data_IF_345379616328
#
_entry.id   IF_345379616328
#
_cell.length_a   1.000
_cell.length_b   1.000
_cell.length_c   1.000
_cell.angle_alpha   90.00
_cell.angle_beta   90.00
_cell.angle_gamma   90.00
#
_symmetry.space_group_name_H-M   'P 1'
#
loop_
_entity.id
_entity.type
_entity.pdbx_description
1 polymer ?
#
# COMPACT_ATOMS: atom_id res chain seq x y z
N UNK A 1 -7.56 4.33 6.75
CA UNK A 1 -6.35 3.90 7.44
C UNK A 1 -5.43 3.04 6.86
N UNK A 2 -5.41 1.90 5.94
CA UNK A 2 -4.68 1.48 5.13
C UNK A 2 -3.87 2.44 4.16
N UNK A 3 -4.85 3.13 3.35
CA UNK A 3 -4.40 3.72 2.30
C UNK A 3 -3.21 4.93 2.61
N UNK A 4 -3.12 5.31 3.96
CA UNK A 4 -2.17 6.49 4.64
C UNK A 4 -0.96 5.36 5.25
N UNK A 5 -1.17 4.23 5.51
CA UNK A 5 0.26 3.55 5.33
C UNK A 5 0.49 3.06 4.41
N UNK A 6 -0.13 2.74 3.44
CA UNK A 6 0.99 2.60 1.93
C UNK A 6 1.40 3.89 1.65
N UNK A 7 1.04 5.28 2.20
CA UNK A 7 1.84 6.54 1.77
C UNK A 7 3.28 6.33 2.57
N UNK A 8 2.75 6.31 3.83
CA UNK A 8 3.81 6.28 5.22
C UNK A 8 5.43 5.40 4.44
N UNK A 9 4.62 4.01 4.01
CA UNK A 9 5.55 3.10 3.75
C UNK A 9 6.16 3.37 2.45
N UNK A 10 5.77 3.72 1.25
CA UNK A 10 6.31 4.81 0.06
C UNK A 10 7.18 6.18 0.47
N UNK A 11 6.61 6.77 1.36
CA UNK A 11 7.94 7.85 2.23
C UNK A 11 8.82 7.17 2.65
N UNK A 12 8.50 6.51 3.71
CA UNK A 12 9.79 6.01 4.86
C UNK A 12 10.62 4.52 4.03
N UNK A 13 10.33 3.83 3.13
CA UNK A 13 10.79 3.09 2.45
C UNK A 13 11.36 2.60 0.88
N UNK A 14 10.59 3.94 0.28
CA UNK A 14 10.54 3.70 -0.58
C UNK A 14 11.57 3.75 -1.68
N UNK A 15 13.01 3.87 -1.50
CA UNK A 15 13.85 3.45 -1.63
C UNK A 15 14.31 2.35 -1.90
N UNK A 16 14.05 1.46 -0.90
CA UNK A 16 14.75 -0.07 -0.03
C UNK A 16 13.79 -0.65 -1.79
N UNK A 17 15.17 -1.89 -1.81
CA UNK A 17 15.19 -2.77 -2.83
C UNK A 17 14.28 -3.99 -2.26
N UNK A 18 13.13 -4.49 -2.72
CA UNK A 18 12.36 -6.05 -1.97
C UNK A 18 12.86 -6.65 -3.31
N UNK A 19 13.35 -7.77 -3.00
CA UNK A 19 13.48 -9.58 -3.83
C UNK A 19 12.09 -9.96 -3.79
N UNK A 20 11.57 -10.26 -5.28
CA UNK A 20 10.36 -11.03 -4.92
C UNK A 20 10.99 -11.82 -6.18
N UNK A 21 9.61 -12.85 -6.28
CA UNK A 21 9.62 -14.07 -7.12
C UNK A 21 8.34 -13.91 -8.30
N UNK A 22 8.41 -13.68 -9.48
CA UNK A 22 7.21 -14.24 -10.14
C UNK A 22 6.51 -15.27 -10.08
N UNK A 23 5.31 -15.31 -11.18
CA UNK A 23 4.41 -16.58 -11.10
C UNK A 23 5.34 -17.47 -12.02
N UNK A 24 6.34 -17.41 -12.70
CA UNK A 24 7.05 -18.72 -13.11
C UNK A 24 7.98 -18.84 -12.63
N UNK A 25 8.86 -18.16 -11.10
CA UNK A 25 9.50 -18.63 -10.56
C UNK A 25 11.15 -17.80 -10.75
N UNK A 26 10.73 -16.97 -11.29
CA UNK A 26 12.80 -16.13 -11.82
C UNK A 26 12.37 -14.86 -10.70
N UNK A 27 13.79 -14.85 -10.35
CA UNK A 27 13.91 -13.43 -9.10
C UNK A 27 13.76 -12.09 -9.84
N UNK A 28 13.62 -11.05 -9.31
CA UNK A 28 13.31 -9.96 -9.56
C UNK A 28 13.41 -8.97 -8.77
N UNK A 29 13.50 -7.38 -8.60
CA UNK A 29 13.84 -7.00 -7.67
C UNK A 29 12.93 -5.32 -8.24
N UNK A 30 12.68 -4.59 -7.19
CA UNK A 30 11.53 -4.00 -7.53
C UNK A 30 11.79 -3.44 -5.80
N UNK A 31 11.48 -1.60 -5.87
CA UNK A 31 11.50 -0.97 -4.93
C UNK A 31 10.16 -1.10 -4.71
N UNK A 32 10.22 -0.39 -2.79
CA UNK A 32 8.99 0.06 -2.31
C UNK A 32 8.07 0.72 -2.75
N UNK A 33 8.58 1.82 -3.66
CA UNK A 33 7.51 2.72 -4.06
C UNK A 33 7.01 2.08 -5.33
N UNK A 34 8.14 1.31 -6.50
CA UNK A 34 6.82 0.62 -7.75
C UNK A 34 6.17 -0.28 -7.02
N UNK A 35 6.59 -1.23 -6.25
CA UNK A 35 5.69 -1.91 -5.75
C UNK A 35 4.38 -1.68 -5.65
N UNK A 36 4.20 -0.35 -4.71
CA UNK A 36 3.01 0.00 -4.21
C UNK A 36 2.60 1.03 -5.67
N UNK A 37 3.48 1.56 -6.31
CA UNK A 37 2.45 2.16 -7.35
C UNK A 37 1.78 0.80 -8.38
N UNK A 38 2.41 -0.05 -8.73
CA UNK A 38 1.73 -1.07 -9.39
C UNK A 38 0.70 -1.68 -8.74
N UNK A 39 0.74 -1.58 -7.89
CA UNK A 39 -0.66 -2.22 -6.33
C UNK A 39 -1.75 -1.24 -6.97
N UNK A 40 -1.42 0.30 -6.96
CA UNK A 40 -2.68 0.65 -7.36
C UNK A 40 -3.03 0.97 -9.01
N UNK A 41 -1.80 0.84 -9.55
CA UNK A 41 -2.46 0.45 -11.27
C UNK A 41 -3.29 -0.79 -11.79
N UNK A 42 -2.58 -1.76 -11.21
CA UNK A 42 -2.84 -3.32 -11.37
C UNK A 42 -3.91 -3.71 -11.29
N UNK A 43 -4.34 -2.99 -9.58
CA UNK A 43 -5.85 -3.56 -8.86
C UNK A 43 -6.68 -2.46 -9.33
N UNK A 44 -6.80 -1.39 -10.04
CA UNK A 44 -7.46 -0.29 -10.16
C UNK A 44 -7.93 0.50 -8.89
N UNK A 45 -7.05 0.42 -7.26
CA UNK A 45 -7.16 1.07 -6.78
C UNK A 45 -7.42 2.62 -6.20
N UNK A 46 -8.60 3.49 -6.22
CA UNK A 46 -8.70 4.97 -6.46
C UNK A 46 -7.88 4.73 -5.47
N UNK A 47 -7.41 6.04 -5.24
CA UNK A 47 -6.95 6.87 -3.95
C UNK A 47 -7.62 8.15 -3.23
N UNK A 48 -7.99 7.70 -2.48
CA UNK A 48 -9.69 8.58 -2.15
C UNK A 48 -9.07 9.75 -1.29
N UNK A 49 -8.02 9.87 -0.74
CA UNK A 49 -7.63 11.28 0.22
C UNK A 49 -6.80 12.20 -1.08
N UNK A 50 -7.54 13.81 -0.79
CA UNK A 50 -6.73 14.36 -2.07
C UNK A 50 -5.48 14.86 -1.86
N UNK A 51 -5.02 15.14 -0.62
CA UNK A 51 -3.21 15.02 0.02
C UNK A 51 -2.69 13.70 -0.63
N UNK A 52 -3.14 12.60 -0.53
CA UNK A 52 -2.22 11.37 -0.68
C UNK A 52 -2.42 11.28 -2.12
N UNK A 53 -3.33 12.15 -3.03
CA UNK A 53 -3.18 11.56 -4.37
C UNK A 53 -2.07 12.76 -4.44
N UNK A 54 -1.73 13.95 -4.12
CA UNK A 54 -1.05 15.23 -4.56
C UNK A 54 0.74 14.22 -4.17
N UNK A 55 1.21 13.42 -3.08
CA UNK A 55 2.14 12.51 -2.57
C UNK A 55 2.38 12.29 -3.77
N UNK A 56 1.55 11.21 -4.32
CA UNK A 56 1.56 9.80 -5.59
C UNK A 56 1.79 10.60 -6.67
N UNK A 57 1.03 11.66 -7.11
CA UNK A 57 1.98 12.33 -8.03
C UNK A 57 2.73 12.98 -8.16
N UNK A 58 3.50 13.64 -6.78
CA UNK A 58 4.70 13.69 -6.84
C UNK A 58 6.07 12.71 -7.47
N UNK A 59 5.63 11.75 -6.15
CA UNK A 59 6.18 10.24 -6.72
C UNK A 59 6.66 9.83 -8.00
N UNK A 60 5.44 9.53 -8.63
CA UNK A 60 4.99 9.46 -9.61
C UNK A 60 5.82 10.68 -11.29
N UNK A 61 6.01 11.73 -10.78
CA UNK A 61 6.73 12.77 -11.06
C UNK A 61 7.67 12.53 -11.19
N UNK A 62 8.38 12.61 -9.87
CA UNK A 62 9.98 11.87 -10.09
C UNK A 62 10.20 10.87 -10.35
N UNK A 63 9.74 9.82 -10.58
CA UNK A 63 9.98 8.33 -11.50
C UNK A 63 10.17 8.96 -12.72
N UNK A 64 9.59 9.75 -14.00
CA UNK A 64 9.62 10.50 -14.68
C UNK A 64 10.56 11.16 -15.25
N UNK A 65 11.54 11.74 -14.10
CA UNK A 65 12.35 12.26 -14.08
C UNK A 65 13.72 11.80 -13.99
N UNK A 66 13.44 10.05 -13.26
CA UNK A 66 14.39 9.59 -13.01
C UNK A 66 15.12 9.78 -11.37
N UNK A 67 14.08 10.33 -10.65
CA UNK A 67 14.15 11.05 -9.55
C UNK A 67 13.59 9.99 -8.45
N UNK A 68 14.06 9.31 -7.30
CA UNK A 68 13.31 8.53 -6.64
C UNK A 68 12.58 9.16 -5.56
N UNK A 69 11.54 10.27 -5.35
CA UNK A 69 11.30 10.98 -4.02
C UNK A 69 10.24 10.31 -3.00
N UNK A 70 11.52 9.87 -2.24
CA UNK A 70 11.23 9.50 -1.13
C UNK A 70 11.01 10.46 0.30
N UNK A 71 11.44 10.12 1.48
CA UNK A 71 11.19 10.61 2.61
C UNK A 71 12.29 11.83 2.70
N UNK A 72 13.24 11.95 2.38
CA UNK A 72 14.16 13.32 1.76
C UNK A 72 13.92 13.99 1.02
N UNK A 73 13.06 13.96 -0.22
CA UNK A 73 12.45 14.81 -0.57
C UNK A 73 11.32 15.27 0.15
N UNK A 74 10.71 15.05 0.98
CA UNK A 74 9.10 15.04 1.28
C UNK A 74 9.78 16.01 2.88
N UNK A 75 10.92 15.78 3.48
CA UNK A 75 11.64 16.58 4.21
C UNK A 75 11.52 18.04 4.31
N UNK A 76 12.14 18.34 3.10
CA UNK A 76 12.14 19.52 2.27
C UNK A 76 11.20 19.83 1.58
N UNK A 77 10.07 19.39 1.48
CA UNK A 77 8.99 20.08 0.45
C UNK A 77 8.26 20.98 1.09
N UNK A 78 8.22 22.00 0.50
CA UNK A 78 7.78 23.47 0.57
C UNK A 78 6.21 23.73 0.77
N UNK A 79 5.23 22.42 0.73
CA UNK A 79 3.79 22.37 1.13
C UNK A 79 3.68 21.97 2.31
N UNK A 80 3.18 22.95 3.31
CA UNK A 80 3.00 22.59 4.81
C UNK A 80 2.02 21.62 4.92
N UNK A 81 1.11 21.41 4.13
CA UNK A 81 0.06 20.39 4.85
C UNK A 81 0.78 19.15 4.40
N UNK A 82 1.33 19.01 3.08
CA UNK A 82 1.85 17.43 2.51
C UNK A 82 2.87 17.60 4.04
N UNK A 83 4.10 18.25 4.29
CA UNK A 83 4.89 18.02 5.15
C UNK A 83 4.54 18.14 6.49
N UNK A 84 3.35 18.43 6.93
CA UNK A 84 2.44 18.26 8.20
C UNK A 84 2.23 16.99 8.22
N UNK A 85 1.65 16.19 7.13
CA UNK A 85 0.64 15.13 7.68
C UNK A 85 1.88 13.95 7.51
N UNK A 86 3.03 13.98 6.64
CA UNK A 86 3.98 13.06 6.71
C UNK A 86 4.97 13.36 7.77
N UNK A 87 5.02 14.28 8.69
CA UNK A 87 6.16 14.62 10.20
C UNK A 87 6.20 12.94 10.99
N UNK A 88 4.95 12.58 10.88
CA UNK A 88 5.22 11.72 12.26
C UNK A 88 5.66 10.36 10.97
N UNK A 89 5.62 10.32 9.75
CA UNK A 89 6.28 8.65 9.49
C UNK A 89 7.62 9.32 9.18
N UNK A 90 8.24 10.57 8.79
CA UNK A 90 9.51 11.11 9.00
C UNK A 90 10.19 10.92 10.24
N UNK A 91 9.39 11.18 11.21
CA UNK A 91 10.17 11.04 12.57
C UNK A 91 10.86 9.93 13.34
N UNK A 92 9.44 8.64 12.79
CA UNK A 92 9.56 7.68 13.67
C UNK A 92 10.78 6.56 12.80
N UNK A 93 11.03 7.39 12.22
CA UNK A 93 12.35 6.72 11.17
C UNK A 93 14.01 6.83 12.51
N UNK A 94 13.64 7.61 13.14
CA UNK A 94 14.81 8.06 14.56
C UNK A 94 14.57 6.83 15.54
N UNK A 95 13.53 6.28 15.79
CA UNK A 95 13.05 5.12 16.93
C UNK A 95 13.38 3.90 16.89
N UNK A 96 13.35 3.35 15.93
CA UNK A 96 13.95 2.10 14.99
C UNK A 96 15.46 2.05 15.30
N UNK A 97 16.19 2.90 15.22
CA UNK A 97 17.35 2.42 15.56
C UNK A 97 17.64 2.14 17.23
N UNK A 98 16.93 1.92 17.88
CA UNK A 98 17.13 1.51 19.92
C UNK A 98 16.45 0.60 19.99
N UNK A 99 16.00 -0.53 18.50
CA UNK A 99 15.38 -1.59 19.68
C UNK A 99 16.64 -2.47 19.12
N UNK A 100 17.65 -2.40 18.34
CA UNK A 100 18.80 -2.99 18.34
C UNK A 100 19.52 -3.47 19.54
N UNK A 101 19.14 -2.75 20.81
CA UNK A 101 19.89 -2.92 21.72
C UNK A 101 19.73 -4.04 22.84
N UNK A 102 18.40 -4.44 22.75
CA UNK A 102 17.44 -5.68 23.26
C UNK A 102 17.89 -6.87 22.56
N UNK A 103 18.58 -7.44 22.25
CA UNK A 103 18.87 -9.01 21.87
C UNK A 103 17.44 -9.35 21.25
N UNK A 104 16.39 -8.94 21.03
CA UNK A 104 15.69 -9.37 20.20
C UNK A 104 16.21 -9.87 18.56
N UNK A 105 15.90 -11.04 18.43
CA UNK A 105 16.70 -11.81 17.05
C UNK A 105 15.26 -10.77 16.22
N UNK A 106 15.53 -10.18 15.08
CA UNK A 106 14.47 -9.65 14.32
C UNK A 106 15.57 -10.02 12.85
N UNK A 107 14.61 -11.35 12.06
CA UNK A 107 15.01 -11.34 10.97
C UNK A 107 15.21 -9.71 10.11
N UNK A 108 16.80 -10.24 9.04
CA UNK A 108 16.83 -9.07 8.43
C UNK A 108 15.70 -7.92 8.31
N UNK A 109 16.67 -6.20 8.23
CA UNK A 109 15.39 -4.97 7.86
C UNK A 109 14.75 -5.67 6.66
N UNK A 110 15.70 -6.51 5.72
CA UNK A 110 14.81 -6.81 4.19
C UNK A 110 13.74 -7.67 4.67
N UNK A 111 13.86 -8.59 5.23
CA UNK A 111 12.97 -9.49 5.69
C UNK A 111 11.30 -8.92 6.67
N UNK A 112 11.56 -7.98 7.14
CA UNK A 112 10.50 -7.14 8.11
C UNK A 112 10.13 -5.86 7.19
N UNK A 113 10.55 -5.02 6.12
CA UNK A 113 10.17 -4.18 5.13
C UNK A 113 9.23 -5.29 4.36
N UNK A 114 10.48 -6.51 3.73
CA UNK A 114 9.45 -7.02 2.48
C UNK A 114 7.87 -7.72 3.07
N UNK A 115 7.92 -8.89 4.67
CA UNK A 115 6.60 -8.80 4.98
C UNK A 115 5.87 -7.28 5.41
N UNK A 116 6.19 -6.32 5.98
CA UNK A 116 5.34 -5.55 6.45
C UNK A 116 4.47 -4.75 4.67
N UNK A 117 5.69 -4.50 3.53
CA UNK A 117 4.71 -4.20 2.24
C UNK A 117 4.05 -4.60 1.74
N UNK A 118 3.98 -6.65 2.11
CA UNK A 118 3.06 -7.54 1.59
C UNK A 118 1.59 -7.21 2.62
N UNK A 119 1.82 -7.18 3.82
CA UNK A 119 1.08 -7.27 4.79
C UNK A 119 -0.38 -5.98 4.43
N UNK A 120 0.61 -4.87 4.67
CA UNK A 120 -0.09 -3.71 4.37
C UNK A 120 -1.17 -3.57 2.29
N UNK A 121 -0.28 -4.15 1.63
CA UNK A 121 -1.18 -4.29 0.56
C UNK A 121 -1.90 -4.97 0.57
N UNK A 122 -1.82 -5.92 0.91
CA UNK A 122 -3.33 -7.01 1.08
C UNK A 122 -4.13 -6.86 1.96
N UNK A 123 -4.28 -5.87 3.07
CA UNK A 123 -4.97 -5.24 4.18
C UNK A 123 -5.52 -4.37 3.07
N UNK A 124 -4.81 -3.06 2.40
CA UNK A 124 -5.68 -2.23 1.26
C UNK A 124 -6.64 -2.68 0.28
N UNK A 125 -6.18 -3.80 -0.13
CA UNK A 125 -6.78 -4.57 -1.31
C UNK A 125 -8.31 -4.71 -0.48
N UNK A 126 -7.78 -5.63 0.85
CA UNK A 126 -8.91 -6.43 1.33
C UNK A 126 -10.39 -4.94 1.61
N UNK A 127 -9.55 -3.95 2.23
CA UNK A 127 -10.54 -2.88 2.61
C UNK A 127 -11.52 -2.48 0.93
N UNK A 128 -10.60 -2.41 0.13
CA UNK A 128 -11.04 -1.86 -1.12
C UNK A 128 -12.12 -2.73 -1.81
N UNK A 129 -12.00 -4.01 -1.61
CA UNK A 129 -12.92 -5.06 -2.20
C UNK A 129 -14.18 -4.66 -1.28
N UNK A 130 -13.90 -4.45 0.37
CA UNK A 130 -15.45 -4.69 1.01
C UNK A 130 -16.33 -3.39 0.71
N UNK A 131 -15.29 -2.16 0.37
CA UNK A 131 -15.83 -0.90 -0.09
C UNK A 131 -16.96 -0.97 -1.32
N UNK A 132 -15.87 -1.87 -2.27
CA UNK A 132 -17.08 -1.73 -3.95
C UNK A 132 -18.22 -3.08 -3.28
N UNK A 133 -18.23 -4.07 -2.51
CA UNK A 133 -19.11 -4.73 -1.99
C UNK A 133 -20.68 -3.87 -1.61
N UNK A 134 -19.81 -2.87 -0.58
CA UNK A 134 -21.06 -2.15 0.33
C UNK A 134 -21.47 -1.24 -0.92
N UNK A 135 -20.86 -0.73 -1.89
CA UNK A 135 -21.08 0.45 -2.40
C UNK A 135 -22.49 -0.15 -4.11
N UNK A 136 -21.90 -1.71 -3.81
CA UNK A 136 -22.87 -2.33 -5.08
C UNK A 136 -24.06 -2.78 -4.50
N UNK A 137 -24.05 -3.03 -2.95
CA UNK A 137 -25.53 -3.60 -2.21
C UNK A 137 -26.23 -2.16 -1.82
N UNK A 138 -25.71 -0.94 -1.59
CA UNK A 138 -26.26 0.66 -2.11
C UNK A 138 -27.35 0.46 -3.14
N UNK A 139 -26.37 0.31 -4.38
CA UNK A 139 -26.80 0.62 -5.74
C UNK A 139 -28.00 -0.51 -6.04
N UNK A 140 -28.31 -1.81 -5.39
CA UNK A 140 -29.49 -2.76 -5.42
C UNK A 140 -30.53 -2.55 -4.83
N UNK A 141 -30.73 -1.36 -3.72
CA UNK A 141 -31.77 -1.24 -3.03
C UNK A 141 -32.85 -0.59 -4.22
N UNK A 142 -32.48 0.21 -5.50
CA UNK A 142 -33.34 1.12 -5.95
C UNK A 142 -33.74 0.21 -7.34
N UNK A 143 -33.24 -1.31 -7.83
CA UNK A 143 -33.65 -1.92 -8.97
C UNK A 143 -34.00 -3.35 -8.54
N UNK A 144 -35.69 -3.61 -9.76
CA UNK A 144 -36.35 -4.87 -10.09
C UNK A 144 -35.41 -6.00 -10.86
N UNK A 145 -33.83 -5.30 -11.16
CA UNK A 145 -33.50 -6.92 -11.55
C UNK A 145 -31.70 -6.66 -11.54
N UNK A 146 -31.90 -7.46 -10.65
CA UNK A 146 -30.22 -7.38 -10.01
C UNK A 146 -29.04 -8.57 -10.06
N UNK A 147 -29.73 -9.38 -11.09
CA UNK A 147 -29.14 -10.64 -11.05
C UNK A 147 -27.82 -10.35 -11.09
N UNK A 148 -27.05 -9.48 -12.16
CA UNK A 148 -25.65 -9.44 -12.69
C UNK A 148 -25.11 -8.78 -11.13
N UNK A 149 -25.70 -8.30 -10.85
CA UNK A 149 -24.92 -7.02 -9.12
C UNK A 149 -24.96 -8.66 -8.31
N UNK A 150 -26.01 -9.07 -8.07
CA UNK A 150 -25.50 -10.49 -6.86
C UNK A 150 -24.34 -11.33 -7.39
N UNK A 151 -24.23 -11.69 -8.64
CA UNK A 151 -22.81 -12.38 -8.99
C UNK A 151 -21.44 -11.58 -9.17
N UNK A 152 -21.72 -10.34 -9.09
CA UNK A 152 -20.91 -9.87 -9.03
C UNK A 152 -20.16 -9.44 -7.54
N UNK A 153 -21.41 -9.32 -6.51
CA UNK A 153 -20.87 -9.56 -5.15
C UNK A 153 -20.46 -10.59 -4.63
N UNK A 154 -20.86 -11.87 -5.36
CA UNK A 154 -20.94 -13.38 -4.86
C UNK A 154 -18.94 -12.98 -5.02
N UNK A 155 -18.56 -12.58 -6.57
CA UNK A 155 -17.10 -12.85 -6.79
C UNK A 155 -16.22 -12.12 -6.04
N UNK A 156 -16.62 -10.70 -5.41
CA UNK A 156 -16.23 -9.76 -4.48
C UNK A 156 -15.98 -10.54 -3.19
N UNK A 157 -16.66 -11.16 -2.81
CA UNK A 157 -16.92 -11.93 -1.38
C UNK A 157 -15.79 -13.43 -1.59
N UNK A 158 -16.02 -13.71 -2.64
CA UNK A 158 -14.78 -14.90 -2.36
C UNK A 158 -13.37 -14.58 -2.69
N UNK A 159 -13.59 -13.47 -3.72
CA UNK A 159 -11.78 -12.32 -3.42
C UNK A 159 -11.45 -12.34 -2.21
N UNK A 160 -12.43 -11.75 -1.07
CA UNK A 160 -12.55 -11.20 0.11
C UNK A 160 -12.21 -12.05 1.18
N UNK A 161 -12.64 -13.44 0.66
CA UNK A 161 -12.21 -14.56 1.37
C UNK A 161 -10.63 -15.20 1.39
N UNK A 162 -10.02 -15.08 0.15
CA UNK A 162 -9.30 -15.39 -0.59
C UNK A 162 -7.44 -14.13 0.30
N UNK A 163 -8.20 -13.19 -0.24
CA UNK A 163 -7.36 -12.08 0.97
C UNK A 163 -7.61 -12.39 2.14
N UNK A 164 -8.32 -12.54 2.93
CA UNK A 164 -7.96 -13.37 4.24
C UNK A 164 -7.76 -14.23 4.82
N UNK A 165 -7.11 -15.21 3.55
CA UNK A 165 -6.58 -16.90 4.35
C UNK A 165 -5.38 -16.07 3.62
N UNK A 166 -4.49 -14.94 3.13
CA UNK A 166 -3.51 -15.03 2.70
C UNK A 166 -2.55 -14.07 3.79
N UNK A 167 -3.64 -13.30 4.41
CA UNK A 167 -3.27 -12.39 5.75
C UNK A 167 -3.54 -13.52 6.42
N UNK A 168 -3.85 -14.53 7.04
CA UNK A 168 -3.88 -15.39 7.99
C UNK A 168 -2.55 -16.20 7.77
N UNK A 169 -1.80 -16.25 7.09
CA UNK A 169 -0.39 -16.72 6.50
C UNK A 169 1.04 -16.12 6.91
N UNK A 170 0.61 -14.67 7.10
CA UNK A 170 1.41 -13.92 6.96
C UNK A 170 1.77 -13.45 8.66
N UNK A 171 1.15 -13.34 9.36
CA UNK A 171 0.84 -13.41 10.95
C UNK A 171 1.61 -14.89 11.53
#
# INVERSE_FOLDING_TARGET
>A
VQEQELINLMVKYGDFVLNRRDSEGNDYKITVIEEILNHFDEDECEIQLDINKKIVLEIKEGILQNELRSGNFFFNYMDEEVSGKLANALIENYQTSNWNKFNIYFSSEEEVVTKLVSDIILRHKREYVIKLINDLKKATDDQEDNTQVYQNVILLIQLKNNLDKELSRIL
#
